data_IF_416671682213
#
_entry.id   IF_416671682213
#
_cell.length_a   1.000
_cell.length_b   1.000
_cell.length_c   1.000
_cell.angle_alpha   90.00
_cell.angle_beta   90.00
_cell.angle_gamma   90.00
#
_symmetry.space_group_name_H-M   'P 1'
#
loop_
_entity.id
_entity.type
_entity.pdbx_description
1 polymer ?
#
# COMPACT_ATOMS: atom_id res chain seq x y z
N UNK A 1 -68.45 -6.00 9.04
CA UNK A 1 -68.14 -4.99 10.08
C UNK A 1 -66.54 -4.83 9.23
N UNK A 2 -66.61 -3.32 8.56
CA UNK A 2 -65.52 -2.77 8.26
C UNK A 2 -64.79 -2.15 9.85
N UNK A 3 -63.80 -2.38 9.84
CA UNK A 3 -63.27 -1.60 11.43
C UNK A 3 -61.72 -0.46 10.72
N UNK A 4 -62.84 0.61 10.48
CA UNK A 4 -61.33 1.78 9.91
C UNK A 4 -60.33 1.75 11.53
N UNK A 5 -59.19 2.05 11.44
CA UNK A 5 -57.61 2.28 12.41
C UNK A 5 -57.03 3.10 11.84
N UNK A 6 -57.68 4.18 12.04
CA UNK A 6 -56.71 5.76 11.84
C UNK A 6 -55.35 5.92 12.90
N UNK A 7 -54.52 6.55 12.11
CA UNK A 7 -53.55 6.92 13.06
C UNK A 7 -52.83 5.90 14.14
N UNK A 8 -51.25 5.97 13.77
CA UNK A 8 -50.36 5.99 14.20
C UNK A 8 -49.27 6.52 13.64
N UNK A 9 -48.64 7.69 13.46
CA UNK A 9 -47.07 8.33 13.47
C UNK A 9 -46.56 7.59 14.08
N UNK A 10 -45.40 7.04 13.71
CA UNK A 10 -44.00 6.54 14.00
C UNK A 10 -43.40 8.27 13.93
N UNK A 11 -42.97 8.65 15.05
CA UNK A 11 -41.58 9.71 14.59
C UNK A 11 -40.67 8.88 14.78
N UNK A 12 -39.84 10.28 13.67
CA UNK A 12 -38.37 10.31 12.94
C UNK A 12 -37.83 10.09 13.88
N UNK A 13 -36.94 8.82 14.84
CA UNK A 13 -36.19 8.48 15.15
C UNK A 13 -35.03 9.49 14.81
N UNK A 14 -34.45 10.73 15.00
CA UNK A 14 -33.48 11.15 15.02
C UNK A 14 -32.34 9.92 15.93
N UNK A 15 -31.31 9.47 14.75
CA UNK A 15 -30.34 8.98 14.26
C UNK A 15 -29.28 9.89 15.17
N UNK A 16 -29.13 9.75 16.64
CA UNK A 16 -28.59 10.37 17.23
C UNK A 16 -26.94 9.69 17.05
N UNK A 17 -26.33 10.42 15.98
CA UNK A 17 -25.03 10.15 15.32
C UNK A 17 -23.94 10.37 16.62
N UNK A 18 -24.02 9.36 17.28
CA UNK A 18 -22.97 8.85 17.94
C UNK A 18 -21.88 9.94 17.01
N UNK A 19 -21.29 10.41 17.34
CA UNK A 19 -19.68 11.28 17.00
C UNK A 19 -18.38 10.58 16.70
N UNK A 20 -18.98 9.68 15.53
CA UNK A 20 -17.93 8.27 15.20
C UNK A 20 -16.35 9.43 14.81
N UNK A 21 -15.14 9.16 15.37
CA UNK A 21 -14.04 9.43 14.79
C UNK A 21 -13.93 9.56 13.30
N UNK A 22 -13.68 10.84 12.74
CA UNK A 22 -13.70 10.89 11.16
C UNK A 22 -12.37 11.87 10.64
N UNK A 23 -12.19 11.37 9.55
CA UNK A 23 -11.04 11.87 8.46
C UNK A 23 -11.72 12.71 7.48
N UNK A 24 -11.63 14.06 7.47
CA UNK A 24 -12.05 14.73 6.45
C UNK A 24 -10.80 15.20 5.48
N UNK A 25 -10.27 14.45 4.39
CA UNK A 25 -9.53 15.18 3.46
C UNK A 25 -10.20 16.08 2.34
N UNK A 26 -9.06 17.18 1.77
CA UNK A 26 -9.58 18.15 1.45
C UNK A 26 -8.32 18.46 0.36
N UNK A 27 -8.57 18.35 -0.86
CA UNK A 27 -7.36 18.45 -2.33
C UNK A 27 -7.59 20.00 -2.87
N UNK A 28 -6.98 20.38 -2.69
CA UNK A 28 -6.50 22.13 -3.87
C UNK A 28 -5.80 22.31 -4.88
N UNK A 29 -6.29 22.05 -6.05
CA UNK A 29 -5.48 22.05 -7.47
C UNK A 29 -6.11 23.69 -8.06
N UNK A 30 -5.21 24.17 -8.88
CA UNK A 30 -5.05 25.21 -9.58
C UNK A 30 -6.54 25.49 -11.12
N UNK A 31 -7.03 23.82 -11.31
CA UNK A 31 -8.15 24.06 -11.71
C UNK A 31 -9.52 24.52 -11.38
N UNK A 32 -10.71 24.43 -12.26
CA UNK A 32 -11.61 24.85 -11.78
C UNK A 32 -12.66 23.28 -11.47
N UNK A 33 -12.02 22.09 -11.22
CA UNK A 33 -12.29 21.16 -10.95
C UNK A 33 -12.23 20.82 -9.24
N UNK A 34 -12.84 21.54 -8.34
CA UNK A 34 -13.05 21.51 -7.29
C UNK A 34 -14.17 20.55 -7.04
N UNK A 35 -14.93 20.26 -7.99
CA UNK A 35 -16.38 19.46 -8.11
C UNK A 35 -16.00 17.73 -8.50
N UNK A 36 -14.81 17.79 -8.14
CA UNK A 36 -14.58 15.86 -8.26
C UNK A 36 -15.49 15.38 -6.68
N UNK A 37 -16.38 14.38 -6.85
CA UNK A 37 -17.49 14.74 -6.02
C UNK A 37 -16.65 13.68 -4.78
N UNK A 38 -17.30 13.31 -3.68
CA UNK A 38 -17.00 13.21 -2.35
C UNK A 38 -16.80 11.60 -2.16
N UNK A 39 -15.59 10.82 -1.98
CA UNK A 39 -15.50 9.62 -2.23
C UNK A 39 -15.26 9.28 -0.37
N UNK A 40 -16.42 8.69 0.04
CA UNK A 40 -16.44 8.43 1.77
C UNK A 40 -15.95 6.23 1.61
N UNK A 41 -14.86 6.35 2.46
CA UNK A 41 -14.33 4.96 2.75
C UNK A 41 -14.65 4.80 4.20
N UNK A 42 -14.97 3.36 3.86
CA UNK A 42 -15.20 2.35 5.70
C UNK A 42 -14.30 1.96 6.20
N UNK A 43 -14.15 1.72 7.38
CA UNK A 43 -13.07 0.79 8.43
C UNK A 43 -11.93 -0.42 7.76
N UNK A 44 -13.10 -1.02 6.92
CA UNK A 44 -12.29 -2.05 6.47
C UNK A 44 -11.91 -1.56 4.79
N UNK A 45 -11.91 -0.84 4.22
CA UNK A 45 -11.58 0.02 2.92
C UNK A 45 -10.27 0.67 3.45
N UNK A 46 -10.29 1.57 4.18
CA UNK A 46 -9.23 2.02 5.17
C UNK A 46 -8.00 0.97 5.58
N UNK A 47 -8.33 -0.28 6.12
CA UNK A 47 -7.23 -1.30 6.34
C UNK A 47 -5.88 -1.53 5.12
N UNK A 48 -6.58 -1.36 3.97
CA UNK A 48 -6.07 -1.63 2.74
C UNK A 48 -4.77 -0.89 2.53
N UNK A 49 -5.23 0.87 2.94
CA UNK A 49 -4.60 1.40 2.96
C UNK A 49 -4.09 2.42 1.77
N UNK A 50 -5.89 2.49 1.37
CA UNK A 50 -6.19 3.09 -0.23
C UNK A 50 -5.51 5.10 0.08
N UNK A 51 -5.92 5.63 0.92
CA UNK A 51 -5.20 7.10 1.16
C UNK A 51 -3.53 7.34 1.50
N UNK A 52 -2.83 5.98 2.03
CA UNK A 52 -1.70 7.07 2.19
C UNK A 52 -0.80 6.39 0.70
N UNK A 53 -1.70 5.36 -0.36
CA UNK A 53 -1.44 5.41 -1.98
C UNK A 53 -1.58 6.55 -2.64
N UNK A 54 -2.71 7.13 -2.26
CA UNK A 54 -2.84 8.91 -2.60
C UNK A 54 -1.95 9.38 -2.54
N UNK A 55 -1.55 9.75 -1.25
CA UNK A 55 -0.48 10.53 -0.51
C UNK A 55 1.08 9.99 -1.46
N UNK A 56 1.16 8.91 -1.37
CA UNK A 56 2.19 8.47 -1.94
C UNK A 56 2.18 8.93 -3.44
N UNK A 57 1.16 9.09 -3.83
CA UNK A 57 1.35 9.50 -5.55
C UNK A 57 1.65 11.26 -5.37
N UNK A 58 0.89 11.77 -4.46
CA UNK A 58 1.23 13.23 -4.62
C UNK A 58 2.58 13.87 -4.22
N UNK A 59 3.11 12.87 -3.22
CA UNK A 59 4.32 13.09 -2.92
C UNK A 59 5.92 12.56 -3.60
N UNK A 60 5.40 11.88 -4.77
CA UNK A 60 6.31 11.01 -5.61
C UNK A 60 6.90 10.30 -4.85
N UNK A 61 6.46 9.61 -3.81
CA UNK A 61 7.22 8.80 -2.74
C UNK A 61 6.75 6.83 -3.40
N UNK A 62 5.93 6.51 -4.82
CA UNK A 62 5.42 5.43 -4.82
C UNK A 62 6.13 4.55 -5.07
N UNK A 63 7.28 4.31 -4.77
CA UNK A 63 8.48 3.11 -5.00
C UNK A 63 8.48 2.51 -3.78
N UNK A 64 8.14 3.08 -2.57
CA UNK A 64 7.78 2.54 -1.01
C UNK A 64 6.76 1.84 -1.10
N UNK A 65 5.18 2.41 -1.80
CA UNK A 65 4.24 2.24 -1.57
C UNK A 65 3.53 1.11 -2.54
N UNK A 66 3.41 -0.09 -2.20
CA UNK A 66 2.73 -1.22 -2.88
C UNK A 66 1.38 -1.36 -3.05
N UNK A 67 0.96 -0.98 -4.29
CA UNK A 67 -0.41 -0.87 -4.86
C UNK A 67 -0.74 -2.68 -5.13
N UNK A 68 -1.07 -3.18 -3.67
CA UNK A 68 -1.65 -4.80 -4.04
C UNK A 68 -3.15 -4.87 -4.51
N UNK A 69 -3.73 -4.51 -5.82
CA UNK A 69 -4.45 -4.40 -6.68
C UNK A 69 -5.86 -5.14 -6.44
N UNK A 70 -5.58 -6.26 -6.37
CA UNK A 70 -6.19 -7.59 -6.56
C UNK A 70 -7.02 -7.42 -5.24
N UNK A 71 -6.69 -7.09 -4.13
CA UNK A 71 -7.49 -7.35 -3.07
C UNK A 71 -8.34 -5.61 -2.78
N UNK A 72 -8.55 -4.52 -4.41
CA UNK A 72 -9.13 -3.63 -3.51
C UNK A 72 -10.99 -3.52 -4.10
N UNK A 73 -11.37 -2.44 -3.25
CA UNK A 73 -12.41 -2.35 -3.69
C UNK A 73 -12.87 -0.80 -4.46
N UNK A 74 -13.71 -1.24 -5.30
CA UNK A 74 -13.58 -0.43 -6.53
C UNK A 74 -13.73 1.13 -6.07
N UNK A 75 -14.26 2.14 -4.51
CA UNK A 75 -14.01 3.16 -3.89
C UNK A 75 -13.12 3.79 -3.62
N UNK A 76 -12.18 2.26 -3.72
CA UNK A 76 -10.52 2.37 -3.05
C UNK A 76 -9.85 2.94 -4.00
N UNK A 77 -10.13 1.93 -5.71
CA UNK A 77 -9.32 2.53 -7.25
C UNK A 77 -9.79 4.25 -7.50
N UNK A 78 -11.16 4.43 -7.64
CA UNK A 78 -11.98 5.43 -7.63
C UNK A 78 -11.04 6.36 -6.72
N UNK A 79 -11.06 6.52 -5.46
CA UNK A 79 -9.73 7.60 -4.52
C UNK A 79 -8.63 7.58 -5.50
N UNK A 80 -8.03 6.50 -5.40
CA UNK A 80 -6.68 6.75 -6.01
C UNK A 80 -6.62 7.35 -7.45
N UNK A 81 -7.46 6.70 -8.22
CA UNK A 81 -7.51 7.22 -10.12
C UNK A 81 -7.60 8.96 -10.12
N UNK A 82 -8.73 9.45 -8.92
CA UNK A 82 -9.58 10.46 -9.03
C UNK A 82 -8.71 11.41 -8.23
N UNK A 83 -7.54 11.34 -7.12
CA UNK A 83 -7.31 12.27 -6.35
C UNK A 83 -5.55 11.69 -6.01
N UNK A 84 -4.74 10.67 -6.64
CA UNK A 84 -3.77 10.14 -6.84
C UNK A 84 -2.68 11.56 -7.44
N UNK A 85 -3.31 12.42 -8.33
CA UNK A 85 -2.58 13.18 -9.01
C UNK A 85 -2.42 13.11 -10.22
N UNK A 86 -1.01 14.12 -10.69
CA UNK A 86 -0.67 13.73 -11.84
C UNK A 86 0.49 12.97 -12.24
N UNK A 87 0.90 12.05 -13.30
CA UNK A 87 2.41 11.56 -13.32
C UNK A 87 3.02 12.34 -14.20
N UNK A 88 4.44 12.43 -14.11
CA UNK A 88 5.30 12.59 -15.01
C UNK A 88 4.97 11.61 -16.05
N UNK A 89 5.27 12.78 -17.62
CA UNK A 89 5.40 12.27 -18.93
C UNK A 89 6.23 11.23 -18.84
N UNK A 90 5.52 10.14 -19.58
CA UNK A 90 6.31 8.32 -19.62
C UNK A 90 7.15 8.85 -20.96
N UNK A 91 7.72 9.96 -20.84
CA UNK A 91 9.03 9.61 -21.33
C UNK A 91 10.10 11.26 -21.40
N UNK A 92 9.71 11.73 -19.76
CA UNK A 92 10.72 12.58 -19.14
C UNK A 92 11.97 11.93 -19.05
N UNK A 93 13.45 12.85 -19.25
CA UNK A 93 14.33 11.86 -19.75
C UNK A 93 15.05 11.54 -18.14
N UNK A 94 14.61 11.74 -16.94
CA UNK A 94 14.80 11.73 -16.02
C UNK A 94 14.70 10.62 -14.77
N UNK A 95 15.35 9.75 -14.55
CA UNK A 95 15.47 8.08 -13.90
C UNK A 95 14.67 8.24 -13.43
N UNK A 96 13.74 7.58 -14.24
CA UNK A 96 12.14 6.13 -13.44
C UNK A 96 13.11 5.13 -13.04
N UNK A 97 12.86 4.21 -12.37
CA UNK A 97 13.22 3.08 -11.91
C UNK A 97 12.14 1.97 -12.57
N UNK A 98 12.23 0.55 -12.73
CA UNK A 98 11.62 -0.27 -13.22
C UNK A 98 10.09 -0.91 -12.32
N UNK A 99 9.86 0.23 -11.14
CA UNK A 99 8.68 -0.43 -10.65
C UNK A 99 7.77 0.65 -11.00
N UNK A 100 7.63 1.99 -11.22
CA UNK A 100 7.33 2.83 -11.44
C UNK A 100 6.07 2.41 -12.84
N UNK A 101 6.74 2.01 -13.80
CA UNK A 101 6.28 1.48 -14.89
C UNK A 101 4.52 0.16 -15.02
N UNK A 102 4.68 -0.53 -13.85
CA UNK A 102 3.30 -1.38 -13.53
C UNK A 102 2.77 -1.03 -13.34
N UNK A 103 2.81 0.27 -12.35
CA UNK A 103 1.82 1.21 -11.86
C UNK A 103 0.99 1.91 -12.76
N UNK A 104 1.71 3.02 -13.82
CA UNK A 104 1.16 3.83 -14.95
C UNK A 104 0.33 2.51 -15.91
N UNK A 105 0.71 1.48 -16.08
CA UNK A 105 0.11 0.57 -17.07
C UNK A 105 -1.51 0.46 -16.59
N UNK A 106 -1.62 0.08 -14.75
CA UNK A 106 -2.87 -0.64 -14.67
C UNK A 106 -3.81 0.30 -14.20
N UNK A 107 -3.21 1.14 -13.49
CA UNK A 107 -4.59 2.67 -13.11
C UNK A 107 -3.81 3.59 -13.00
N UNK A 108 -4.65 4.34 -14.65
CA UNK A 108 -3.74 5.50 -15.37
C UNK A 108 -4.56 6.87 -14.54
N UNK A 109 -3.92 7.44 -13.59
CA UNK A 109 -4.08 8.98 -13.31
C UNK A 109 -4.79 10.03 -14.32
N UNK A 110 -4.43 11.18 -14.52
CA UNK A 110 -4.65 12.17 -15.67
C UNK A 110 -2.98 12.47 -16.14
N UNK A 111 -3.15 12.20 -17.41
CA UNK A 111 -1.84 11.58 -17.71
C UNK A 111 -1.76 13.28 -18.21
N UNK A 112 -0.48 14.18 -18.72
CA UNK A 112 -0.65 14.68 -19.47
C UNK A 112 -0.81 14.52 -20.73
N UNK A 113 -2.10 15.26 -21.52
CA UNK A 113 -1.41 14.61 -23.23
C UNK A 113 -0.37 14.50 -24.16
N UNK A 114 0.12 13.63 -24.77
CA UNK A 114 1.36 13.45 -24.94
C UNK A 114 1.94 14.20 -26.14
N UNK A 115 1.07 15.56 -26.58
CA UNK A 115 1.65 16.55 -27.49
C UNK A 115 0.82 17.45 -26.97
N UNK A 116 0.99 18.19 -25.40
CA UNK A 116 0.94 19.64 -25.07
C UNK A 116 1.77 20.46 -25.35
N UNK A 117 1.62 21.14 -26.34
CA UNK A 117 2.73 21.85 -27.07
C UNK A 117 2.87 23.12 -26.05
N UNK A 118 1.72 23.53 -25.44
CA UNK A 118 1.60 24.83 -24.31
C UNK A 118 2.55 24.61 -22.99
N UNK A 119 2.99 23.49 -22.19
CA UNK A 119 3.89 22.81 -20.83
C UNK A 119 5.10 22.77 -21.45
N UNK A 120 5.43 23.49 -22.58
CA UNK A 120 7.07 23.46 -22.40
C UNK A 120 7.53 24.80 -21.34
N UNK A 121 7.83 24.71 -20.10
CA UNK A 121 7.53 25.42 -19.45
C UNK A 121 7.18 26.30 -17.80
N UNK A 122 6.09 25.38 -17.53
CA UNK A 122 5.74 25.50 -16.65
C UNK A 122 6.21 24.59 -16.17
N UNK A 123 6.95 25.51 -14.55
CA UNK A 123 7.26 24.76 -13.43
C UNK A 123 5.94 23.93 -12.67
N UNK A 124 6.06 22.08 -12.41
CA UNK A 124 5.71 21.35 -11.82
C UNK A 124 5.30 22.19 -10.26
N UNK A 125 3.46 21.97 -9.64
CA UNK A 125 3.87 22.70 -8.65
C UNK A 125 4.13 22.00 -7.57
N UNK A 126 4.20 22.29 -6.32
CA UNK A 126 4.71 22.41 -5.28
C UNK A 126 3.65 21.05 -4.58
N UNK A 127 3.98 19.95 -4.28
CA UNK A 127 3.22 19.34 -3.32
C UNK A 127 2.98 19.36 -1.94
N UNK A 128 2.27 19.64 -1.31
CA UNK A 128 2.08 19.99 0.54
C UNK A 128 0.98 19.22 0.63
N UNK A 129 1.30 18.53 1.40
CA UNK A 129 0.62 17.47 2.69
C UNK A 129 0.39 17.80 4.02
N UNK A 130 -0.72 17.93 4.55
CA UNK A 130 -0.73 18.40 5.99
C UNK A 130 -1.76 17.87 6.72
N UNK A 131 -1.53 16.88 7.77
CA UNK A 131 -2.58 16.60 8.93
C UNK A 131 -2.38 17.37 9.65
N UNK A 132 -4.06 18.10 10.17
CA UNK A 132 -4.39 19.02 11.36
C UNK A 132 -4.98 18.18 11.89
N UNK A 133 -4.50 17.94 13.47
CA UNK A 133 -5.28 17.40 14.23
C UNK A 133 -5.64 18.92 15.14
N UNK A 134 -7.05 19.13 15.01
CA UNK A 134 -8.40 20.23 15.59
C UNK A 134 -9.05 20.05 16.20
N UNK A 135 -9.63 21.08 17.03
CA UNK A 135 -10.94 20.86 17.92
C UNK A 135 -12.29 20.62 16.82
N UNK A 136 -13.39 20.92 17.59
CA UNK A 136 -14.25 20.79 16.66
C UNK A 136 -14.62 22.24 16.45
N UNK A 137 -14.68 22.92 16.92
CA UNK A 137 -14.63 24.28 16.20
C UNK A 137 -13.69 24.94 15.31
N UNK A 138 -12.73 24.86 15.62
CA UNK A 138 -11.43 24.88 14.61
C UNK A 138 -11.29 24.19 12.97
N UNK A 139 -12.20 23.15 13.11
CA UNK A 139 -12.40 22.21 12.19
C UNK A 139 -13.82 22.98 11.06
N UNK A 140 -14.70 23.67 12.32
CA UNK A 140 -15.60 24.13 11.56
C UNK A 140 -15.37 25.61 11.11
N UNK A 141 -14.03 26.16 11.64
CA UNK A 141 -13.68 27.42 11.45
C UNK A 141 -12.90 27.47 9.74
N UNK A 142 -12.20 26.42 9.73
CA UNK A 142 -11.51 25.84 8.66
C UNK A 142 -12.23 25.83 7.44
N UNK A 143 -13.56 24.88 7.68
CA UNK A 143 -14.57 24.39 6.36
C UNK A 143 -15.30 25.62 6.25
N UNK A 144 -15.65 26.49 7.09
CA UNK A 144 -16.32 27.79 6.79
C UNK A 144 -15.50 28.65 5.66
N UNK A 145 -14.01 28.85 6.04
CA UNK A 145 -13.64 29.38 4.77
C UNK A 145 -12.62 28.68 3.74
N UNK A 146 -12.85 27.38 3.72
CA UNK A 146 -12.72 27.37 2.51
C UNK A 146 -14.07 27.02 1.55
N UNK A 147 -15.16 26.44 2.19
CA UNK A 147 -16.34 26.49 1.75
C UNK A 147 -16.91 28.24 1.12
N UNK A 148 -16.00 29.07 1.67
CA UNK A 148 -16.26 30.49 0.76
C UNK A 148 -15.24 30.52 -0.32
N UNK A 149 -14.23 30.01 -0.22
CA UNK A 149 -12.79 29.61 -1.55
C UNK A 149 -13.48 28.89 -2.43
N UNK A 150 -14.95 28.08 -2.34
CA UNK A 150 -15.89 26.76 -3.38
C UNK A 150 -15.45 25.63 -3.03
N UNK A 151 -14.73 25.10 -2.18
CA UNK A 151 -15.01 23.59 -1.36
C UNK A 151 -15.71 23.23 -0.47
N UNK A 152 -16.99 23.54 -0.65
CA UNK A 152 -18.40 23.06 -0.02
C UNK A 152 -17.97 21.66 0.84
N UNK A 153 -17.54 20.68 0.03
CA UNK A 153 -17.44 19.44 0.77
C UNK A 153 -16.48 19.01 0.51
N UNK A 154 -15.34 17.96 1.39
CA UNK A 154 -14.63 17.01 1.54
C UNK A 154 -14.44 16.41 0.18
N UNK A 155 -13.03 16.57 -0.34
CA UNK A 155 -12.54 15.49 -1.36
C UNK A 155 -12.90 13.49 -0.99
N UNK A 156 -12.94 13.41 0.36
CA UNK A 156 -13.00 12.12 0.72
C UNK A 156 -12.84 11.95 2.26
N UNK A 157 -13.79 11.57 2.90
CA UNK A 157 -14.10 10.98 4.07
C UNK A 157 -13.25 9.71 4.42
N UNK A 158 -12.84 9.47 5.69
CA UNK A 158 -12.33 8.55 6.37
C UNK A 158 -12.97 8.04 7.52
N UNK A 159 -14.07 7.21 7.52
CA UNK A 159 -14.46 6.37 8.98
C UNK A 159 -13.69 5.83 10.32
N UNK A 160 -13.70 6.69 10.92
CA UNK A 160 -12.70 6.60 12.31
C UNK A 160 -10.74 7.36 11.91
N UNK A 161 -10.52 7.64 13.10
CA UNK A 161 -9.18 8.36 13.46
C UNK A 161 -8.03 7.35 13.68
N UNK A 162 -6.96 7.81 12.65
CA UNK A 162 -5.67 6.58 13.27
C UNK A 162 -5.18 6.61 14.35
N UNK A 163 -5.65 7.63 15.19
CA UNK A 163 -4.76 8.64 16.25
C UNK A 163 -3.63 9.14 16.16
N UNK A 164 -3.52 11.00 16.62
CA UNK A 164 -1.94 11.02 16.02
C UNK A 164 -0.57 10.64 16.18
N UNK A 165 -0.15 9.93 16.92
CA UNK A 165 1.11 8.67 17.36
C UNK A 165 1.18 8.03 15.84
N UNK A 166 0.15 7.33 14.99
CA UNK A 166 0.40 6.51 14.00
C UNK A 166 0.61 7.50 12.65
N UNK A 167 -0.08 8.90 12.98
CA UNK A 167 -0.50 10.09 11.70
C UNK A 167 1.24 10.29 11.84
N UNK A 168 1.74 10.73 13.08
CA UNK A 168 2.94 11.07 13.08
C UNK A 168 4.31 10.18 12.65
N UNK A 169 4.06 9.02 12.89
CA UNK A 169 5.39 7.58 12.13
C UNK A 169 5.21 7.81 10.99
N UNK A 170 3.67 7.58 10.31
CA UNK A 170 3.48 8.25 8.86
C UNK A 170 4.33 9.05 8.77
N UNK A 171 4.33 10.22 8.81
CA UNK A 171 4.50 11.64 8.67
C UNK A 171 5.94 11.32 8.10
N UNK A 172 7.03 11.27 9.33
CA UNK A 172 8.09 10.64 9.81
C UNK A 172 9.00 9.91 8.45
N UNK A 173 7.82 9.17 8.34
CA UNK A 173 8.38 7.82 7.30
C UNK A 173 8.31 7.94 5.78
N UNK A 174 7.44 8.80 5.60
CA UNK A 174 7.21 9.38 4.32
C UNK A 174 8.46 10.55 3.87
N UNK A 175 8.65 11.25 4.95
CA UNK A 175 9.59 12.60 4.95
C UNK A 175 10.46 11.67 4.81
N UNK A 176 11.44 10.97 4.93
CA UNK A 176 12.57 10.04 4.87
C UNK A 176 12.12 9.57 3.72
N UNK A 177 11.32 8.90 3.10
CA UNK A 177 11.45 8.37 1.35
C UNK A 177 11.56 9.52 0.42
N UNK A 178 11.05 11.11 1.09
CA UNK A 178 11.17 12.37 0.41
C UNK A 178 13.07 12.59 0.66
N UNK A 179 13.72 12.69 1.26
CA UNK A 179 14.84 13.26 1.74
C UNK A 179 15.12 12.09 2.80
N UNK A 180 15.90 10.83 2.43
CA UNK A 180 16.52 9.97 3.41
C UNK A 180 17.75 10.67 4.15
N UNK A 181 18.35 11.77 3.81
CA UNK A 181 19.52 12.41 4.65
C UNK A 181 19.34 13.49 5.42
N UNK A 182 18.26 13.83 5.43
CA UNK A 182 17.82 15.33 6.38
C UNK A 182 16.71 14.95 7.22
N UNK A 183 17.28 14.69 8.71
CA UNK A 183 16.05 14.82 9.65
C UNK A 183 16.41 16.06 11.04
N UNK A 184 15.46 16.67 10.50
CA UNK A 184 14.89 17.47 11.89
C UNK A 184 14.35 19.10 10.76
N UNK A 185 13.29 18.45 10.60
CA UNK A 185 12.39 19.61 9.56
C UNK A 185 11.82 20.75 11.16
N UNK A 186 12.33 21.00 11.82
CA UNK A 186 11.96 22.37 13.40
C UNK A 186 12.17 23.31 12.18
N UNK A 187 12.65 23.60 11.18
CA UNK A 187 13.08 25.33 11.00
C UNK A 187 11.66 25.45 10.00
N UNK A 188 10.95 24.25 9.38
CA UNK A 188 9.86 24.60 7.99
C UNK A 188 8.34 24.69 9.10
N UNK A 189 8.07 25.73 9.06
CA UNK A 189 6.72 26.10 9.81
C UNK A 189 5.34 25.95 8.97
N UNK A 190 3.81 25.66 9.15
CA UNK A 190 2.83 25.20 8.28
C UNK A 190 2.65 27.13 7.29
N UNK A 191 2.99 27.77 8.13
CA UNK A 191 3.40 29.31 7.22
C UNK A 191 4.25 29.33 6.24
N UNK A 192 5.41 28.97 6.56
CA UNK A 192 6.47 29.03 5.72
C UNK A 192 6.07 28.15 4.45
N UNK A 193 5.81 26.66 5.08
CA UNK A 193 5.69 26.07 3.57
C UNK A 193 4.93 25.95 2.32
N UNK A 194 3.72 27.50 2.59
CA UNK A 194 2.55 27.89 2.19
C UNK A 194 3.62 28.85 1.33
N UNK A 195 4.51 29.12 1.54
CA UNK A 195 5.53 30.16 0.66
C UNK A 195 6.23 28.82 -0.21
N UNK A 196 6.20 29.07 -1.00
CA UNK A 196 6.87 28.04 -2.24
C UNK A 196 8.40 29.20 -2.86
N UNK A 197 8.47 29.77 -2.02
CA UNK A 197 10.06 30.28 -2.18
C UNK A 197 10.59 30.29 -1.26
N UNK A 198 10.23 29.30 -0.22
CA UNK A 198 10.87 29.22 1.33
C UNK A 198 11.82 27.84 1.30
N UNK A 199 13.32 28.47 0.92
CA UNK A 199 14.02 27.17 1.07
C UNK A 199 14.25 26.48 2.31
N UNK A 200 14.14 26.36 2.75
CA UNK A 200 13.60 26.11 4.18
C UNK A 200 12.68 24.72 4.44
N UNK A 201 11.48 24.89 3.73
CA UNK A 201 10.63 23.71 3.67
C UNK A 201 11.30 22.98 2.41
N UNK A 202 11.70 23.66 0.97
CA UNK A 202 11.41 23.09 -0.07
C UNK A 202 13.07 22.68 -1.08
N UNK A 203 14.04 23.26 -0.28
CA UNK A 203 15.20 22.65 -0.38
C UNK A 203 15.63 21.65 -1.49
N UNK A 204 16.08 21.57 -2.75
CA UNK A 204 15.57 20.55 -3.90
C UNK A 204 14.54 19.24 -3.48
N UNK A 205 13.29 19.83 -2.97
CA UNK A 205 11.96 19.15 -3.02
C UNK A 205 11.09 19.65 -3.22
N UNK A 206 10.08 18.90 -4.22
CA UNK A 206 8.73 19.32 -4.96
C UNK A 206 7.70 18.46 -4.14
N UNK A 207 8.26 18.15 -3.34
CA UNK A 207 6.79 17.69 -1.82
C UNK A 207 7.38 17.83 -0.63
N UNK A 208 6.33 18.08 0.00
CA UNK A 208 6.28 18.10 1.73
C UNK A 208 5.24 17.90 2.57
N UNK A 209 5.63 16.95 3.49
CA UNK A 209 4.39 16.54 4.02
C UNK A 209 4.87 16.63 5.90
N UNK A 210 3.48 17.24 6.63
CA UNK A 210 3.81 17.70 7.91
C UNK A 210 2.36 16.87 8.81
N UNK A 211 2.89 16.78 10.00
CA UNK A 211 2.01 16.81 11.52
C UNK A 211 1.73 18.20 11.74
N UNK A 212 0.63 18.82 12.12
CA UNK A 212 0.42 19.71 12.73
C UNK A 212 -0.77 19.89 13.67
N UNK A 213 -0.60 20.66 14.74
CA UNK A 213 -1.51 21.13 16.08
C UNK A 213 -2.19 19.56 16.49
N UNK A 214 -2.39 19.68 17.95
CA UNK A 214 -2.75 18.63 18.62
C UNK A 214 -4.23 19.28 19.87
N UNK A 215 -3.73 20.56 19.36
CA UNK A 215 -4.78 22.15 20.07
C UNK A 215 -4.86 22.94 19.21
N UNK A 216 -5.86 23.78 19.57
CA UNK A 216 -6.18 25.14 18.58
C UNK A 216 -4.68 26.04 19.10
N UNK A 217 -3.90 26.39 18.94
CA UNK A 217 -2.58 27.32 19.64
C UNK A 217 -2.73 28.72 18.40
N UNK A 218 -1.90 29.48 18.85
CA UNK A 218 -1.58 30.50 17.86
C UNK A 218 -1.07 30.46 16.49
N UNK A 219 -0.59 29.48 16.46
CA UNK A 219 0.52 28.90 15.23
C UNK A 219 -1.10 28.53 14.49
N UNK A 220 -2.37 27.91 14.65
CA UNK A 220 -3.31 27.60 13.92
C UNK A 220 -4.38 28.92 13.92
N UNK A 221 -4.07 29.82 14.64
CA UNK A 221 -4.54 31.38 14.43
C UNK A 221 -4.24 31.95 13.13
N UNK A 222 -2.51 31.46 12.92
CA UNK A 222 -1.93 32.30 11.84
C UNK A 222 -2.15 31.42 11.05
N UNK A 223 -2.35 30.45 11.02
CA UNK A 223 -2.24 29.70 9.39
C UNK A 223 -3.99 29.92 8.73
N UNK A 224 -5.02 29.85 9.92
CA UNK A 224 -6.38 30.62 9.86
C UNK A 224 -6.28 31.98 9.12
N UNK A 225 -5.59 32.33 9.52
CA UNK A 225 -5.62 34.08 9.09
C UNK A 225 -4.15 33.83 7.12
N UNK A 226 -3.72 32.80 7.22
CA UNK A 226 -2.72 32.86 6.15
C UNK A 226 -3.52 31.95 4.57
N UNK A 227 -4.59 31.81 4.91
CA UNK A 227 -5.63 31.12 3.98
C UNK A 227 -5.43 32.02 2.50
N UNK A 228 -5.56 33.18 2.59
CA UNK A 228 -5.51 34.12 1.53
C UNK A 228 -4.51 33.74 0.35
N UNK A 229 -3.13 33.52 0.86
CA UNK A 229 -1.89 33.62 1.06
C UNK A 229 -1.60 32.09 -0.20
N UNK A 230 -2.57 31.26 0.43
CA UNK A 230 -2.14 29.53 0.42
C UNK A 230 -3.18 30.10 -0.95
N UNK A 231 -4.30 29.93 -0.95
CA UNK A 231 -5.28 29.71 -2.21
C UNK A 231 -5.03 30.77 -3.29
N UNK A 232 -4.02 32.20 -3.43
CA UNK A 232 -3.54 32.16 -4.33
C UNK A 232 -2.30 32.00 -4.94
N UNK A 233 -1.61 30.67 -3.69
CA UNK A 233 -0.58 30.12 -4.51
C UNK A 233 -0.86 28.96 -5.10
N UNK A 234 -2.45 28.23 -4.59
CA UNK A 234 -3.34 27.20 -5.55
C UNK A 234 -3.55 28.27 -6.98
N UNK A 235 -4.38 29.04 -6.82
CA UNK A 235 -4.81 29.66 -8.16
C UNK A 235 -3.48 30.00 -8.96
N UNK A 236 -2.51 30.59 -8.90
CA UNK A 236 -1.41 30.46 -9.55
C UNK A 236 -0.57 29.39 -10.25
N UNK A 237 -0.42 28.27 -9.60
CA UNK A 237 -0.55 26.85 -10.00
C UNK A 237 0.98 26.69 -9.20
N UNK A 238 1.10 27.08 -8.43
CA UNK A 238 2.13 27.05 -7.28
C UNK A 238 2.64 25.82 -6.74
N UNK A 239 1.37 25.55 -5.94
CA UNK A 239 1.05 24.65 -5.09
C UNK A 239 -0.21 24.14 -5.29
N UNK A 240 -0.16 22.90 -5.01
CA UNK A 240 -1.42 21.59 -4.97
C UNK A 240 -1.32 21.85 -3.36
N UNK A 241 -2.21 21.86 -2.81
CA UNK A 241 -2.01 21.38 -1.18
C UNK A 241 -3.37 20.65 -0.81
N UNK A 242 -2.73 19.44 -0.27
CA UNK A 242 -3.59 18.19 0.65
C UNK A 242 -4.10 18.49 1.85
N UNK A 243 -5.23 18.36 2.49
CA UNK A 243 -5.19 18.36 3.99
C UNK A 243 -6.21 17.37 4.54
N UNK A 244 -6.12 16.80 5.45
CA UNK A 244 -6.29 16.07 6.43
C UNK A 244 -6.95 16.05 7.71
N UNK A 245 -8.26 17.20 7.96
CA UNK A 245 -8.66 17.16 9.01
C UNK A 245 -9.01 15.86 10.27
N UNK A 246 -8.34 16.05 11.11
CA UNK A 246 -8.70 15.20 11.97
C UNK A 246 -9.27 15.70 13.23
N UNK A 247 -11.02 15.49 13.78
CA UNK A 247 -11.09 15.82 15.17
C UNK A 247 -11.32 15.23 15.86
N UNK A 248 -10.70 15.30 17.33
CA UNK A 248 -11.07 14.84 17.86
C UNK A 248 -11.94 13.45 18.38
N UNK A 249 -12.27 12.36 19.10
CA UNK A 249 -13.02 11.56 19.21
C UNK A 249 -12.75 10.42 19.44
N UNK A 250 -13.63 9.36 19.91
CA UNK A 250 -12.98 7.88 20.20
C UNK A 250 -12.64 7.13 19.39
N UNK A 251 -11.36 7.15 19.54
CA UNK A 251 -10.09 6.43 19.00
C UNK A 251 -10.56 4.51 18.82
N UNK A 252 -11.24 4.54 17.93
CA UNK A 252 -11.68 3.00 17.55
C UNK A 252 -10.64 2.14 18.43
N UNK A 253 -10.40 1.21 18.67
CA UNK A 253 -9.28 0.32 18.90
C UNK A 253 -8.85 -0.04 17.25
N UNK A 254 -8.04 0.65 16.65
CA UNK A 254 -7.30 0.17 15.25
C UNK A 254 -6.56 -1.27 15.90
N UNK A 255 -6.63 -2.16 14.98
CA UNK A 255 -6.04 -3.62 14.51
C UNK A 255 -4.86 -3.24 13.73
N UNK A 256 -3.80 -3.93 14.09
CA UNK A 256 -2.66 -3.56 13.88
C UNK A 256 -2.47 -2.80 12.27
N UNK A 257 -1.66 -2.02 11.93
CA UNK A 257 -1.18 -0.94 10.83
C UNK A 257 -2.25 -0.36 10.66
N UNK A 258 -2.74 0.54 10.66
CA UNK A 258 -3.88 1.63 10.13
C UNK A 258 -3.77 2.32 8.82
N UNK A 259 -2.46 2.45 8.67
CA UNK A 259 -2.02 2.74 6.93
C UNK A 259 -1.40 1.71 5.87
N UNK A 260 -1.71 0.35 6.49
CA UNK A 260 -1.06 -0.98 5.67
C UNK A 260 0.64 -1.08 6.10
N UNK A 261 0.69 -1.61 4.73
CA UNK A 261 2.54 -1.91 4.82
C UNK A 261 3.11 -1.02 3.36
N UNK A 262 4.41 -0.33 3.99
CA UNK A 262 5.54 0.34 2.90
C UNK A 262 6.97 -0.35 3.59
N UNK A 263 7.40 -0.16 2.90
CA UNK A 263 9.17 0.02 2.86
C UNK A 263 9.40 1.46 3.24
N UNK A 264 10.55 1.29 3.97
CA UNK A 264 11.64 2.68 4.04
C UNK A 264 12.90 2.32 3.21
N UNK A 265 13.63 3.55 2.51
CA UNK A 265 14.75 3.56 2.41
C UNK A 265 15.88 3.31 3.41
N UNK A 266 16.51 1.70 3.47
CA UNK A 266 17.37 1.57 3.57
C UNK A 266 18.71 2.19 3.25
N UNK A 267 19.58 1.95 4.83
CA UNK A 267 20.78 3.19 3.90
C UNK A 267 21.80 2.59 3.30
N UNK A 268 22.14 1.24 2.98
CA UNK A 268 22.88 0.63 2.46
C UNK A 268 23.17 -0.22 1.07
N UNK A 269 21.76 -0.75 0.70
CA UNK A 269 20.93 -1.57 -0.37
C UNK A 269 20.81 -0.60 -1.53
N UNK A 270 19.85 0.75 -1.30
CA UNK A 270 19.35 1.37 -2.46
C UNK A 270 20.31 2.00 -3.22
N UNK A 271 21.39 2.63 -2.29
CA UNK A 271 22.18 3.75 -2.88
C UNK A 271 23.25 2.62 -3.80
N UNK A 272 23.90 1.14 -3.34
CA UNK A 272 24.65 0.82 -4.72
C UNK A 272 23.69 0.44 -5.68
N UNK A 273 22.11 -0.12 -5.64
CA UNK A 273 20.97 0.22 -6.40
C UNK A 273 21.30 0.92 -8.03
N UNK A 274 21.40 2.34 -7.12
CA UNK A 274 21.40 3.73 -7.85
C UNK A 274 22.67 4.01 -8.25
N UNK A 275 23.76 3.62 -7.82
CA UNK A 275 25.23 3.88 -8.43
C UNK A 275 25.84 2.91 -9.31
N UNK A 276 24.89 1.83 -9.19
CA UNK A 276 25.19 0.82 -10.67
C UNK A 276 24.73 1.12 -11.79
N UNK A 277 23.73 2.12 -11.94
CA UNK A 277 23.54 2.74 -13.21
C UNK A 277 24.20 4.47 -13.42
N UNK A 278 25.84 3.52 -13.93
CA UNK A 278 26.54 4.78 -14.44
C UNK A 278 26.97 4.36 -15.58
N UNK A 279 27.12 5.38 -16.49
CA UNK A 279 26.99 5.01 -18.05
C UNK A 279 28.57 4.35 -18.35
N UNK A 280 29.05 3.41 -18.97
CA UNK A 280 29.91 2.68 -19.42
C UNK A 280 31.00 3.63 -19.44
N UNK A 281 32.12 3.30 -19.25
CA UNK A 281 33.43 3.69 -19.01
C UNK A 281 34.61 2.69 -19.26
N UNK A 282 35.28 2.42 -19.95
CA UNK A 282 36.15 1.70 -20.80
C UNK A 282 37.45 1.15 -19.34
N UNK A 283 37.37 -0.65 -19.69
CA UNK A 283 38.22 -1.25 -19.17
C UNK A 283 40.07 -0.71 -18.46
N UNK A 284 40.77 -1.56 -17.81
CA UNK A 284 41.32 -2.41 -17.57
C UNK A 284 42.37 -2.95 -15.86
N UNK A 285 42.09 -3.46 -15.05
CA UNK A 285 42.69 -4.92 -14.46
C UNK A 285 43.79 -5.06 -14.24
N UNK A 286 44.17 -6.21 -13.17
CA UNK A 286 45.53 -6.52 -13.06
C UNK A 286 45.02 -7.70 -11.29
N UNK A 287 44.82 -9.06 -11.38
CA UNK A 287 45.40 -10.57 -11.84
C UNK A 287 45.33 -11.14 -10.50
N UNK A 288 45.17 -12.17 -10.08
CA UNK A 288 45.82 -13.50 -10.77
C UNK A 288 44.91 -14.79 -9.87
N UNK A 289 44.76 -15.82 -11.59
CA UNK A 289 45.10 -17.21 -10.81
C UNK A 289 44.20 -18.48 -9.58
N UNK A 290 43.92 -19.50 -9.98
CA UNK A 290 44.32 -20.77 -11.12
C UNK A 290 43.20 -21.49 -11.11
N UNK A 291 42.89 -22.37 -11.57
CA UNK A 291 42.88 -23.91 -12.27
C UNK A 291 41.87 -25.05 -11.55
N UNK A 292 40.88 -25.27 -11.94
CA UNK A 292 40.54 -26.45 -13.15
C UNK A 292 40.42 -27.63 -12.65
N UNK A 293 39.22 -28.74 -12.54
CA UNK A 293 39.86 -30.40 -12.62
C UNK A 293 38.10 -30.11 -12.67
N UNK A 294 37.76 -31.70 -14.01
CA UNK A 294 36.43 -31.73 -14.40
C UNK A 294 35.55 -32.98 -13.61
N UNK A 295 34.74 -34.11 -13.94
CA UNK A 295 33.01 -33.60 -13.58
C UNK A 295 32.47 -35.17 -13.48
N UNK A 296 31.46 -35.71 -12.57
CA UNK A 296 30.45 -36.72 -12.66
C UNK A 296 29.59 -36.30 -11.14
N UNK A 297 28.46 -36.77 -11.76
CA UNK A 297 26.93 -36.33 -10.45
C UNK A 297 26.85 -37.38 -9.81
N UNK A 298 27.05 -37.51 -8.49
CA UNK A 298 25.57 -38.21 -7.52
C UNK A 298 25.24 -36.98 -6.67
N UNK A 299 23.89 -36.85 -7.15
CA UNK A 299 22.50 -36.25 -6.32
C UNK A 299 22.84 -36.37 -4.52
N UNK A 300 23.75 -35.09 -4.24
CA UNK A 300 23.66 -35.69 -2.42
C UNK A 300 22.75 -34.09 -2.02
N UNK A 301 21.66 -34.30 -1.07
CA UNK A 301 21.20 -33.10 -0.59
C UNK A 301 22.13 -32.44 0.04
N UNK A 302 21.46 -30.89 -0.71
CA UNK A 302 22.90 -29.90 -0.06
C UNK A 302 22.18 -29.75 1.48
N UNK A 303 23.67 -29.66 2.66
CA UNK A 303 23.42 -29.23 3.47
C UNK A 303 23.59 -27.83 3.46
N UNK A 304 22.94 -27.19 3.90
CA UNK A 304 23.42 -25.77 4.56
C UNK A 304 22.72 -25.05 3.62
N UNK A 305 22.75 -23.48 3.93
CA UNK A 305 22.03 -22.35 3.17
C UNK A 305 22.81 -21.94 1.85
N UNK A 306 22.96 -22.00 0.66
CA UNK A 306 22.98 -22.21 -0.50
C UNK A 306 23.53 -20.37 -0.89
N UNK A 307 24.86 -20.35 -0.71
CA UNK A 307 24.80 -18.84 -1.04
C UNK A 307 23.95 -18.93 -2.21
N UNK A 308 23.48 -16.92 -1.95
CA UNK A 308 22.78 -16.59 -3.43
C UNK A 308 23.48 -16.19 -4.64
N UNK A 309 24.74 -16.54 -4.47
CA UNK A 309 25.39 -15.45 -5.74
C UNK A 309 26.67 -16.66 -5.16
N UNK A 310 27.43 -17.16 -6.40
CA UNK A 310 28.14 -18.23 -6.83
C UNK A 310 29.63 -17.01 -7.80
N UNK A 311 30.66 -16.91 -7.23
CA UNK A 311 31.48 -16.36 -8.14
C UNK A 311 31.85 -16.86 -9.85
N UNK A 312 31.55 -17.92 -9.75
CA UNK A 312 31.86 -18.82 -11.19
C UNK A 312 30.98 -19.59 -11.15
N UNK A 313 30.63 -19.89 -12.70
CA UNK A 313 29.75 -21.49 -13.37
C UNK A 313 29.70 -22.07 -13.03
N UNK A 314 31.23 -22.75 -12.85
CA UNK A 314 31.54 -23.98 -12.34
C UNK A 314 31.47 -24.00 -10.51
N UNK A 315 31.86 -23.11 -9.66
CA UNK A 315 31.41 -23.10 -8.33
C UNK A 315 30.10 -23.40 -8.27
N UNK A 316 28.77 -22.59 -9.50
CA UNK A 316 27.38 -22.71 -9.01
C UNK A 316 27.33 -24.16 -9.55
N UNK A 317 27.97 -24.81 -10.44
CA UNK A 317 27.56 -26.58 -10.77
C UNK A 317 27.64 -27.34 -10.02
N UNK A 318 29.15 -27.34 -8.96
CA UNK A 318 29.81 -28.29 -8.41
C UNK A 318 28.52 -27.90 -6.94
N UNK A 319 28.65 -26.82 -6.89
CA UNK A 319 28.14 -26.43 -5.08
C UNK A 319 26.44 -26.68 -5.13
N UNK A 320 26.01 -26.41 -6.39
CA UNK A 320 24.39 -26.80 -6.60
C UNK A 320 23.83 -28.11 -7.29
N UNK A 321 24.96 -29.23 -7.66
CA UNK A 321 24.85 -30.62 -8.45
C UNK A 321 23.85 -30.35 -9.87
N UNK A 322 24.33 -29.16 -10.64
CA UNK A 322 23.85 -28.27 -11.76
C UNK A 322 22.25 -28.08 -11.53
N UNK A 323 22.36 -27.47 -10.28
CA UNK A 323 20.34 -26.87 -9.72
C UNK A 323 19.54 -28.01 -9.60
N UNK A 324 20.46 -29.15 -9.08
CA UNK A 324 19.77 -30.15 -8.66
C UNK A 324 18.99 -30.96 -9.97
N UNK A 325 19.84 -30.43 -10.92
CA UNK A 325 19.33 -31.62 -12.03
C UNK A 325 18.14 -30.90 -12.95
N UNK A 326 16.96 -29.83 -12.12
CA UNK A 326 16.37 -29.16 -12.46
C UNK A 326 16.44 -27.78 -12.99
N UNK A 327 17.38 -27.05 -13.08
CA UNK A 327 17.81 -25.96 -13.88
C UNK A 327 19.31 -26.06 -14.26
N UNK A 328 19.65 -24.84 -14.92
CA UNK A 328 21.17 -24.69 -15.19
C UNK A 328 21.70 -23.13 -14.78
N UNK A 329 22.65 -23.46 -13.98
CA UNK A 329 23.84 -22.08 -13.85
C UNK A 329 23.61 -21.38 -14.74
N UNK A 330 23.29 -19.94 -14.61
CA UNK A 330 23.74 -19.01 -15.72
C UNK A 330 24.01 -17.74 -14.75
N UNK A 331 25.21 -17.00 -15.31
CA UNK A 331 25.15 -15.54 -14.97
C UNK A 331 24.27 -14.57 -14.62
N UNK A 332 23.89 -14.38 -13.31
CA UNK A 332 22.99 -13.25 -13.26
C UNK A 332 23.22 -12.28 -12.97
N UNK A 333 24.30 -11.79 -12.70
CA UNK A 333 25.49 -10.40 -12.89
C UNK A 333 26.73 -10.95 -13.08
N UNK A 334 27.34 -9.75 -13.84
CA UNK A 334 28.25 -10.00 -14.10
C UNK A 334 29.38 -9.42 -15.25
N UNK A 335 30.13 -8.85 -15.42
CA UNK A 335 30.47 -8.18 -16.66
C UNK A 335 30.46 -9.44 -18.20
N UNK A 336 31.20 -8.86 -19.47
CA UNK A 336 30.87 -9.65 -20.35
C UNK A 336 32.22 -10.55 -20.49
N UNK A 337 31.85 -11.82 -21.36
CA UNK A 337 32.97 -12.94 -21.46
C UNK A 337 34.21 -11.93 -21.79
N UNK A 338 35.26 -11.94 -20.86
CA UNK A 338 37.01 -11.43 -20.61
C UNK A 338 36.95 -10.04 -20.04
N UNK A 339 35.95 -10.04 -19.29
CA UNK A 339 36.18 -8.64 -18.37
C UNK A 339 36.02 -9.05 -16.64
N UNK A 340 37.33 -8.46 -16.45
CA UNK A 340 37.20 -8.70 -14.62
C UNK A 340 36.20 -7.73 -13.85
N UNK A 341 35.21 -8.74 -13.20
CA UNK A 341 34.34 -7.91 -12.44
C UNK A 341 33.58 -9.15 -11.25
N UNK A 342 33.15 -8.71 -10.35
CA UNK A 342 32.38 -9.96 -9.41
C UNK A 342 31.11 -10.71 -10.47
N UNK A 343 31.58 -11.72 -10.93
CA UNK A 343 30.60 -12.45 -11.35
C UNK A 343 29.53 -13.03 -10.75
N UNK A 344 28.29 -12.83 -10.62
CA UNK A 344 27.70 -13.81 -9.60
C UNK A 344 26.87 -14.69 -10.71
N UNK A 345 26.69 -16.31 -10.44
CA UNK A 345 26.23 -17.35 -10.88
C UNK A 345 25.07 -17.72 -10.19
N UNK A 346 23.79 -17.98 -10.40
CA UNK A 346 22.79 -18.73 -10.09
C UNK A 346 22.17 -19.42 -10.95
N UNK A 347 21.00 -20.31 -10.14
CA UNK A 347 20.32 -20.97 -10.35
C UNK A 347 19.35 -20.61 -11.33
N UNK A 348 19.03 -20.99 -12.13
CA UNK A 348 17.68 -20.71 -13.43
C UNK A 348 17.28 -21.93 -13.60
N UNK A 349 16.05 -22.24 -12.48
CA UNK A 349 14.63 -23.44 -12.84
C UNK A 349 14.49 -23.31 -13.95
N UNK A 350 14.34 -24.66 -15.24
CA UNK A 350 13.72 -24.83 -16.22
C UNK A 350 12.39 -24.98 -15.61
N UNK A 351 11.40 -23.69 -16.75
CA UNK A 351 10.05 -23.87 -16.70
C UNK A 351 9.85 -25.47 -17.57
N UNK A 352 8.36 -25.43 -16.67
CA UNK A 352 7.69 -27.24 -17.10
C UNK A 352 7.42 -26.77 -18.82
N UNK A 353 8.14 -27.72 -19.37
CA UNK A 353 7.88 -28.50 -20.96
C UNK A 353 7.17 -29.66 -21.10
N UNK A 354 7.08 -30.31 -22.30
CA UNK A 354 6.47 -31.63 -22.68
C UNK A 354 7.24 -32.64 -22.07
N UNK A 355 8.51 -32.34 -21.88
CA UNK A 355 9.07 -33.29 -21.35
C UNK A 355 9.34 -33.55 -19.96
N UNK A 356 9.34 -32.08 -19.29
CA UNK A 356 9.67 -32.04 -18.00
C UNK A 356 8.63 -31.52 -16.85
N UNK A 357 7.21 -32.51 -16.19
CA UNK A 357 6.46 -31.97 -15.52
C UNK A 357 6.79 -31.76 -13.80
N UNK A 358 6.50 -29.89 -14.10
CA UNK A 358 6.22 -29.69 -12.69
C UNK A 358 7.34 -28.19 -12.85
N UNK A 359 6.55 -27.17 -11.90
CA UNK A 359 7.46 -26.07 -11.52
C UNK A 359 8.24 -26.57 -10.64
N UNK A 360 10.18 -26.02 -10.64
CA UNK A 360 10.82 -26.34 -9.45
C UNK A 360 11.20 -25.01 -9.14
N UNK A 361 11.35 -24.36 -8.08
CA UNK A 361 11.59 -23.28 -7.06
C UNK A 361 13.32 -23.56 -6.02
N UNK A 362 13.64 -22.21 -5.38
CA UNK A 362 14.15 -22.41 -4.42
C UNK A 362 16.09 -22.40 -5.08
N UNK A 363 16.64 -21.96 -4.13
CA UNK A 363 18.35 -21.35 -4.78
C UNK A 363 18.83 -22.52 -5.67
N UNK A 364 18.77 -23.32 -5.62
CA UNK A 364 19.03 -24.31 -6.02
C UNK A 364 18.47 -25.37 -7.13
N UNK A 365 17.17 -24.56 -7.34
CA UNK A 365 16.24 -25.70 -7.74
C UNK A 365 15.63 -26.75 -6.91
N UNK A 366 15.94 -26.95 -5.61
CA UNK A 366 15.49 -27.90 -4.92
C UNK A 366 14.04 -28.70 -4.48
N UNK A 367 13.07 -27.35 -4.49
CA UNK A 367 11.76 -27.90 -3.94
C UNK A 367 10.71 -28.17 -4.98
N UNK A 368 10.14 -28.44 -5.37
CA UNK A 368 9.00 -28.67 -6.43
C UNK A 368 7.65 -28.01 -5.59
N UNK A 369 6.81 -26.93 -6.91
CA UNK A 369 5.82 -26.30 -6.00
C UNK A 369 4.72 -27.95 -6.50
N UNK A 370 4.62 -28.29 -5.50
CA UNK A 370 3.39 -29.14 -4.50
C UNK A 370 2.03 -28.93 -3.79
N UNK A 371 2.21 -27.52 -4.06
CA UNK A 371 1.17 -26.74 -3.04
C UNK A 371 -0.75 -26.87 -4.10
N UNK A 372 -0.60 -27.48 -5.32
CA UNK A 372 -1.87 -27.13 -5.59
C UNK A 372 -2.47 -28.69 -5.60
N UNK A 373 -1.85 -29.58 -5.68
CA UNK A 373 -2.05 -31.12 -5.27
C UNK A 373 -2.47 -31.23 -3.59
N UNK A 374 -1.85 -30.85 -2.99
CA UNK A 374 -2.11 -30.86 -1.44
C UNK A 374 -3.35 -29.87 -1.03
N UNK A 375 -3.15 -28.97 -1.70
CA UNK A 375 -4.53 -28.19 -0.87
C UNK A 375 -5.71 -28.93 -1.21
N UNK A 376 -5.98 -29.67 -2.28
CA UNK A 376 -6.71 -30.36 -3.25
C UNK A 376 -6.84 -31.65 -2.17
N UNK A 377 -6.03 -32.14 -2.29
CA UNK A 377 -6.26 -33.29 -1.39
C UNK A 377 -6.49 -33.37 -0.16
N UNK A 378 -6.29 -32.33 0.76
CA UNK A 378 -6.43 -32.23 2.31
C UNK A 378 -7.67 -31.52 2.48
N UNK A 379 -8.51 -30.25 1.29
CA UNK A 379 -9.81 -29.94 1.45
C UNK A 379 -10.72 -30.56 1.34
N UNK A 380 -10.24 -31.66 0.26
CA UNK A 380 -11.70 -33.10 0.00
C UNK A 380 -11.77 -34.20 1.57
N UNK A 381 -9.96 -34.37 1.78
CA UNK A 381 -10.02 -35.00 2.81
C UNK A 381 -11.23 -34.25 4.25
N UNK A 382 -10.95 -33.39 4.18
CA UNK A 382 -11.29 -31.88 5.41
C UNK A 382 -13.04 -32.29 5.28
N UNK A 383 -13.67 -31.96 4.01
CA UNK A 383 -14.72 -31.74 3.69
C UNK A 383 -15.46 -33.35 3.97
N UNK A 384 -14.81 -34.30 3.45
CA UNK A 384 -15.05 -35.57 3.65
C UNK A 384 -15.57 -36.10 5.03
N UNK A 385 -15.07 -35.77 6.31
CA UNK A 385 -14.65 -35.79 7.56
C UNK A 385 -15.64 -34.73 7.88
N UNK A 386 -15.70 -33.70 7.31
CA UNK A 386 -17.24 -32.64 7.74
C UNK A 386 -18.55 -33.43 7.47
N UNK A 387 -18.69 -33.89 6.26
CA UNK A 387 -19.89 -35.17 6.04
C UNK A 387 -20.32 -36.07 7.05
N UNK A 388 -18.86 -36.60 7.08
CA UNK A 388 -19.29 -38.19 8.02
C UNK A 388 -19.79 -37.65 9.17
N UNK A 389 -18.91 -36.51 9.79
CA UNK A 389 -19.25 -36.08 11.54
C UNK A 389 -20.68 -35.24 11.53
N UNK A 390 -21.09 -35.21 10.17
CA UNK A 390 -22.47 -33.99 10.46
C UNK A 390 -23.59 -34.92 10.05
N UNK A 391 -23.33 -36.17 9.12
CA UNK A 391 -24.25 -37.23 9.57
C UNK A 391 -24.55 -38.13 10.98
N UNK A 392 -23.03 -38.65 11.38
CA UNK A 392 -23.22 -38.66 12.71
C UNK A 392 -23.90 -38.30 13.46
N UNK A 393 -23.76 -36.56 13.46
CA UNK A 393 -24.77 -35.46 14.45
C UNK A 393 -26.41 -35.60 14.16
N UNK A 394 -26.69 -36.04 13.35
CA UNK A 394 -28.01 -35.89 12.51
C UNK A 394 -28.80 -37.17 13.32
N UNK A 395 -27.68 -38.15 13.05
CA UNK A 395 -28.09 -39.57 14.08
C UNK A 395 -28.68 -39.68 15.76
N UNK A 396 -27.35 -38.91 15.72
CA UNK A 396 -27.13 -38.58 17.52
C UNK A 396 -28.67 -38.14 17.97
N UNK A 397 -28.93 -36.88 17.26
CA UNK A 397 -29.83 -35.64 17.34
C UNK A 397 -31.21 -36.67 17.19
N UNK A 398 -31.84 -37.25 16.44
CA UNK A 398 -33.08 -37.80 16.26
C UNK A 398 -33.11 -38.73 17.25
N UNK A 399 -31.89 -39.34 17.64
CA UNK A 399 -32.08 -40.61 19.09
C UNK A 399 -31.74 -39.56 20.35
N UNK A 400 -32.28 -38.38 20.87
CA UNK A 400 -32.06 -37.72 21.72
C UNK A 400 -33.59 -37.19 22.34
N UNK A 401 -34.86 -37.46 21.17
CA UNK A 401 -35.76 -37.02 21.44
C UNK A 401 -36.25 -37.97 22.21
N UNK A 402 -36.71 -37.30 23.35
CA UNK A 402 -37.54 -38.30 24.81
C UNK A 402 -38.46 -38.55 23.99
N UNK A 403 -38.96 -39.97 23.83
CA UNK A 403 -40.18 -40.84 23.49
C UNK A 403 -40.97 -40.16 24.70
N UNK A 404 -42.14 -39.55 24.65
CA UNK A 404 -42.97 -38.91 25.66
C UNK A 404 -43.27 -39.97 26.01
N UNK A 405 -43.28 -39.89 27.77
CA UNK A 405 -43.72 -41.48 28.72
C UNK A 405 -45.02 -41.59 28.97
N UNK A 406 -45.66 -42.53 27.66
CA UNK A 406 -46.65 -42.53 27.58
C UNK A 406 -47.33 -44.26 27.23
N UNK A 407 -46.34 -44.72 28.01
CA UNK A 407 -46.74 -46.29 28.09
C UNK A 407 -46.70 -46.90 29.00
N UNK A 408 -47.46 -46.15 30.40
CA UNK A 408 -47.43 -46.79 31.79
C UNK A 408 -48.72 -46.30 32.62
N UNK A 409 -49.98 -45.97 31.96
CA UNK A 409 -51.07 -45.47 32.32
C UNK A 409 -52.06 -46.55 31.49
N UNK A 410 -52.43 -47.53 31.91
CA UNK A 410 -53.79 -48.22 31.48
C UNK A 410 -53.18 -50.12 31.14
N UNK A 411 -53.71 -50.20 32.09
CA UNK A 411 -55.25 -50.89 33.01
C UNK A 411 -54.94 -51.41 34.57
N UNK A 412 -56.24 -50.82 34.90
CA UNK A 412 -56.47 -51.11 36.30
C UNK A 412 -57.67 -52.62 35.86
N UNK A 413 -56.90 -53.74 36.59
CA UNK A 413 -58.05 -54.79 36.82
C UNK A 413 -58.55 -55.28 37.57
N UNK A 414 -60.04 -54.56 37.48
CA UNK A 414 -61.01 -55.28 38.28
C UNK A 414 -61.63 -56.48 38.04
N UNK A 415 -61.65 -57.12 38.99
CA UNK A 415 -62.16 -58.65 39.06
C UNK A 415 -61.44 -59.36 40.36
N UNK A 416 -62.20 -59.82 41.15
CA UNK A 416 -63.71 -59.87 41.57
C UNK A 416 -63.83 -59.68 43.36
#
# INVERSE_FOLDING_TARGET
>A
MRLSFSFLLPAIAGVAHAASSRVDGFIFRASKELDAGSVSLTPEQKRKGAVRVVLAQQLDVTQYHSLNARDRSEKELELINTFGGQHPKLFDEGKQGSQGRELINTFGGQHPKLFDEGVAGATSPRHLVVFLDVSLEGSKALKAEWSAKGRTEPSFVMVGSPGPESVGALVRDIQQQISPLEVADEQCTLTKAIDVSASECWNNKNSHIMHKFTEDSSDFDTFVKSQDSLFSAIEKGDLEATFLLMTPGQTNRFKKQPWGSYSLPTSDSDIRKRQQEQPMSDVVSSSSSSTISGPQPTSTPIRGLPPLCYTSLESCTTSTQNCSGHGACFRKFGPAKDESGASCFACKCYSPDKTRKGHWGGAACQKQDISAQFWIIAGFSALLIGIVSYAIGMMFSIGSEKLPGVIGAGVASKTR
#
